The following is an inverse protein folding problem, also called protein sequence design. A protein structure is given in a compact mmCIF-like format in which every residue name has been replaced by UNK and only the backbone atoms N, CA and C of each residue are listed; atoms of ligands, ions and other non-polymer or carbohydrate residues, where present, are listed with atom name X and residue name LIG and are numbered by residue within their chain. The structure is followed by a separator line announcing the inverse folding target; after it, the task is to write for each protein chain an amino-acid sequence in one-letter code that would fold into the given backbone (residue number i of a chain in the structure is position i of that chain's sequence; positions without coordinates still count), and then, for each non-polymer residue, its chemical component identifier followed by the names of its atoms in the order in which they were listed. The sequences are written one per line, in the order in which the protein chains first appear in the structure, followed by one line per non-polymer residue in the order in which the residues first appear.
data_IF_717227293228
#
_entry.id   IF_717227293228
#
_cell.length_a   1.000
_cell.length_b   1.000
_cell.length_c   1.000
_cell.angle_alpha   90.00
_cell.angle_beta   90.00
_cell.angle_gamma   90.00
#
_symmetry.space_group_name_H-M   'P 1'
#
loop_
_entity.id
_entity.type
_entity.pdbx_description
1 polymer ?
#
# COMPACT_ATOMS: atom_id res chain seq x y z
N UNK A 1 -7.97 1.29 10.51
CA UNK A 1 -8.87 2.28 9.52
C UNK A 1 -7.87 3.04 9.19
N UNK A 2 -6.73 2.49 7.82
CA UNK A 2 -5.80 3.06 7.76
C UNK A 2 -5.51 3.08 6.25
N UNK A 3 -6.09 1.82 5.97
CA UNK A 3 -6.58 1.10 4.34
C UNK A 3 -6.63 1.68 3.10
N UNK A 4 -8.25 2.54 3.35
CA UNK A 4 -8.70 2.61 2.06
C UNK A 4 -7.83 4.25 1.62
N UNK A 5 -6.91 4.86 2.66
CA UNK A 5 -6.78 6.13 2.27
C UNK A 5 -5.04 5.68 0.86
N UNK A 6 -4.41 4.77 1.24
CA UNK A 6 -3.26 4.09 0.76
C UNK A 6 -3.82 3.60 -1.02
N UNK A 7 -4.78 2.45 -0.53
CA UNK A 7 -5.59 2.46 -1.68
C UNK A 7 -5.78 3.36 -2.88
N UNK A 8 -6.59 4.42 -2.20
CA UNK A 8 -6.89 5.51 -3.21
C UNK A 8 -5.88 6.10 -3.85
N UNK A 9 -4.82 5.77 -3.36
CA UNK A 9 -3.61 7.21 -3.27
C UNK A 9 -3.03 6.18 -4.75
N UNK A 10 -3.03 4.77 -4.66
CA UNK A 10 -2.33 4.30 -5.62
C UNK A 10 -3.47 4.23 -6.83
N UNK A 11 -4.68 3.99 -6.72
CA UNK A 11 -5.85 3.91 -7.70
C UNK A 11 -5.37 5.22 -8.76
N UNK A 12 -5.29 6.64 -7.90
CA UNK A 12 -4.87 7.75 -8.61
C UNK A 12 -3.92 7.83 -9.50
N UNK A 13 -2.47 7.37 -8.53
CA UNK A 13 -1.44 7.08 -9.07
C UNK A 13 -1.13 6.66 -10.53
N UNK A 14 -2.26 5.33 -10.24
CA UNK A 14 -1.76 4.14 -11.55
C UNK A 14 -2.55 4.38 -12.75
N UNK A 15 -4.14 5.77 -12.15
CA UNK A 15 -4.50 5.84 -13.77
C UNK A 15 -3.82 7.87 -13.93
N UNK A 16 -3.04 8.27 -13.38
CA UNK A 16 -2.25 9.55 -13.73
C UNK A 16 -1.07 8.48 -14.41
N UNK A 17 -0.77 7.73 -14.57
CA UNK A 17 0.78 7.00 -15.13
C UNK A 17 -0.02 6.68 -16.32
N UNK A 18 -1.34 6.37 -16.56
CA UNK A 18 -1.64 5.77 -17.87
C UNK A 18 -2.21 6.78 -18.77
N UNK A 19 -2.64 8.18 -17.73
CA UNK A 19 -2.87 9.12 -18.90
C UNK A 19 -2.14 9.91 -19.17
N UNK A 20 -0.84 10.45 -18.18
CA UNK A 20 0.18 11.46 -18.44
C UNK A 20 1.07 10.95 -19.54
N UNK A 21 1.19 11.95 -20.83
CA UNK A 21 2.49 11.38 -21.72
C UNK A 21 3.63 12.09 -21.52
N UNK A 22 4.44 10.97 -21.60
CA UNK A 22 6.09 11.94 -22.15
C UNK A 22 6.94 11.42 -22.63
N UNK A 23 7.72 11.54 -23.57
CA UNK A 23 8.47 11.20 -24.52
C UNK A 23 8.19 10.21 -25.43
N UNK A 24 6.59 10.55 -26.07
CA UNK A 24 6.25 9.82 -27.15
C UNK A 24 4.99 9.01 -26.48
N UNK A 25 4.96 8.38 -25.19
CA UNK A 25 4.13 7.38 -24.30
C UNK A 25 3.61 8.21 -23.35
N UNK A 26 2.90 7.09 -22.85
CA UNK A 26 2.57 6.85 -21.64
C UNK A 26 3.49 6.49 -20.12
N UNK A 27 3.40 7.92 -18.89
CA UNK A 27 4.76 7.43 -18.08
C UNK A 27 4.62 5.94 -17.59
N UNK A 28 3.46 5.49 -17.36
CA UNK A 28 3.45 4.05 -16.91
C UNK A 28 4.05 2.85 -17.78
N UNK A 29 4.45 3.32 -18.87
CA UNK A 29 5.42 2.43 -19.68
C UNK A 29 7.19 2.61 -18.86
N UNK A 30 7.44 3.31 -18.47
CA UNK A 30 8.61 3.58 -17.90
C UNK A 30 8.84 2.53 -16.61
N UNK A 31 10.16 2.20 -16.80
CA UNK A 31 10.30 0.94 -15.48
C UNK A 31 10.35 1.49 -14.04
N UNK A 32 11.04 2.52 -14.08
CA UNK A 32 10.92 3.21 -13.12
C UNK A 32 9.63 3.83 -12.36
N UNK A 33 8.63 3.90 -13.09
CA UNK A 33 7.01 4.23 -12.83
C UNK A 33 6.29 3.05 -12.19
N UNK A 34 6.60 1.75 -13.26
CA UNK A 34 6.24 0.48 -12.71
C UNK A 34 6.81 0.28 -11.19
N UNK A 35 8.00 0.39 -11.16
CA UNK A 35 8.48 0.23 -9.69
C UNK A 35 8.22 0.92 -8.44
N UNK A 36 8.16 2.07 -9.04
CA UNK A 36 7.15 2.96 -7.97
C UNK A 36 5.77 2.28 -7.34
N UNK A 37 5.14 2.17 -8.42
CA UNK A 37 3.52 1.75 -8.44
C UNK A 37 3.47 -0.03 -7.81
N UNK A 38 4.88 -0.76 -7.92
CA UNK A 38 4.89 -1.91 -7.37
C UNK A 38 5.35 -1.95 -6.10
N UNK A 39 6.08 -1.10 -5.51
CA UNK A 39 6.35 -0.95 -4.29
C UNK A 39 5.57 -0.22 -3.23
N UNK A 40 4.18 0.64 -4.24
CA UNK A 40 3.12 1.24 -3.79
C UNK A 40 2.31 0.04 -3.37
N UNK A 41 1.95 -0.60 -4.00
CA UNK A 41 1.17 -2.06 -3.97
C UNK A 41 1.66 -2.62 -2.86
N UNK A 42 2.88 -2.97 -2.75
CA UNK A 42 3.23 -4.31 -2.01
C UNK A 42 3.10 -3.75 -0.73
N UNK A 43 3.28 -2.56 -0.27
CA UNK A 43 3.33 -1.91 0.86
C UNK A 43 1.74 -1.56 1.23
N UNK A 44 0.90 -1.51 1.01
CA UNK A 44 -0.72 -1.77 0.91
C UNK A 44 -0.84 -3.01 1.32
N UNK A 45 -0.71 -3.63 0.77
CA UNK A 45 -0.52 -5.39 0.95
C UNK A 45 0.15 -5.94 2.43
N UNK A 46 0.89 -5.47 2.24
CA UNK A 46 2.14 -5.35 3.77
C UNK A 46 1.15 -4.96 4.42
N UNK A 47 0.72 -3.75 4.48
CA UNK A 47 -0.02 -3.30 5.84
C UNK A 47 -1.98 -3.85 6.15
N UNK A 48 -2.10 -4.26 4.74
CA UNK A 48 -3.70 -5.26 4.78
C UNK A 48 -2.95 -6.78 5.77
N UNK A 49 -1.95 -7.23 5.38
CA UNK A 49 -1.70 -8.43 6.41
C UNK A 49 -0.99 -8.18 7.46
N UNK A 50 -0.34 -6.90 8.12
CA UNK A 50 -0.41 -6.51 9.59
C UNK A 50 -1.23 -6.35 10.06
N UNK A 51 -2.47 -5.58 9.26
CA UNK A 51 -3.88 -5.29 9.95
C UNK A 51 -4.31 -6.50 10.27
N UNK A 52 -4.60 -7.89 9.98
CA UNK A 52 -5.14 -8.49 9.91
C UNK A 52 -4.09 -9.64 10.78
N UNK A 53 -3.03 -9.68 10.88
CA UNK A 53 -2.41 -10.29 11.69
C UNK A 53 -2.52 -9.86 13.28
N UNK A 54 -2.54 -8.49 13.46
CA UNK A 54 -3.17 -7.44 14.74
C UNK A 54 -4.60 -8.42 15.08
N UNK A 55 -5.36 -8.14 14.47
CA UNK A 55 -6.76 -8.61 14.61
C UNK A 55 -6.71 -10.51 15.10
N UNK A 56 -6.10 -10.86 14.51
CA UNK A 56 -5.93 -12.31 15.13
C UNK A 56 -5.26 -12.49 16.32
N UNK A 57 -4.19 -11.64 16.45
CA UNK A 57 -3.56 -11.85 17.54
C UNK A 57 -4.82 -11.25 19.16
N UNK A 58 -5.02 -9.83 18.80
CA UNK A 58 -6.61 -9.65 19.48
C UNK A 58 -6.85 -10.78 19.77
N UNK A 59 -7.88 -11.25 18.57
CA UNK A 59 -8.79 -12.28 19.24
C UNK A 59 -8.72 -13.59 19.72
N UNK A 60 -7.12 -14.05 19.65
CA UNK A 60 -6.51 -15.35 20.37
C UNK A 60 -6.22 -14.46 21.87
N UNK A 61 -6.81 -13.05 22.39
CA UNK A 61 -6.12 -12.94 23.56
C UNK A 61 -4.92 -12.38 23.88
N UNK A 62 -3.60 -12.57 22.95
CA UNK A 62 -2.28 -12.45 22.89
C UNK A 62 -1.86 -11.36 22.99
N UNK A 63 -2.21 -10.06 22.49
CA UNK A 63 -1.90 -9.05 21.88
C UNK A 63 -1.47 -7.94 23.13
N UNK A 64 0.34 -8.10 23.09
CA UNK A 64 0.78 -7.08 23.95
C UNK A 64 1.10 -6.02 23.61
N UNK A 65 1.32 -4.91 24.49
CA UNK A 65 1.31 -3.93 24.08
C UNK A 65 2.82 -3.53 22.48
N UNK A 66 3.95 -4.01 22.80
CA UNK A 66 4.56 -4.34 21.71
C UNK A 66 3.55 -4.43 20.46
N UNK A 67 2.93 -4.97 20.19
CA UNK A 67 2.17 -5.39 18.74
C UNK A 67 1.08 -4.05 18.40
N UNK A 68 0.67 -3.18 19.66
CA UNK A 68 0.13 -2.06 19.44
C UNK A 68 1.29 -1.17 18.65
N UNK A 69 2.26 -1.15 19.53
CA UNK A 69 3.30 -0.29 18.45
C UNK A 69 3.97 -0.62 17.09
N UNK A 70 4.03 -1.80 16.73
CA UNK A 70 3.84 -2.04 15.56
C UNK A 70 2.91 -1.87 14.15
N UNK A 71 1.69 -1.71 15.11
CA UNK A 71 0.75 -0.95 13.65
C UNK A 71 0.17 0.69 13.88
N UNK A 72 1.23 1.34 14.81
CA UNK A 72 1.15 2.55 14.89
C UNK A 72 2.37 3.05 14.31
N UNK A 73 3.53 2.84 14.02
CA UNK A 73 4.34 3.30 13.13
C UNK A 73 3.90 3.11 11.70
#
# INVERSE_FOLDING_TARGET
MGSSASSGAYEFSLKYAQEREQFGRPIGRFQLVQDLLVRMLGNITACQCLALRLSQMQDAGIMRDEHASLAKA
#
